data_IF_706415236949
#
_entry.id   IF_706415236949
#
_cell.length_a   1.000
_cell.length_b   1.000
_cell.length_c   1.000
_cell.angle_alpha   90.00
_cell.angle_beta   90.00
_cell.angle_gamma   90.00
#
_symmetry.space_group_name_H-M   'P 1'
#
loop_
_entity.id
_entity.type
_entity.pdbx_description
1 polymer ?
#
# COMPACT_ATOMS: atom_id res chain seq x y z
N UNK A 1 -6.20 10.98 -4.26
CA UNK A 1 -5.37 10.90 -3.01
C UNK A 1 -4.09 11.59 -3.68
N UNK A 2 -3.68 11.57 -4.91
CA UNK A 2 -2.52 11.74 -5.59
C UNK A 2 -2.32 13.53 -6.28
N UNK A 3 -3.84 13.91 -6.20
CA UNK A 3 -3.92 15.60 -6.39
C UNK A 3 -3.22 16.31 -5.50
N UNK A 4 -2.43 17.72 -5.86
CA UNK A 4 -2.26 18.81 -4.64
C UNK A 4 -2.54 20.20 -5.34
N UNK A 5 -3.09 20.99 -4.49
CA UNK A 5 -3.37 22.33 -4.80
C UNK A 5 -4.36 22.62 -6.36
N UNK A 6 -5.41 20.81 -6.56
CA UNK A 6 -6.18 21.10 -7.15
C UNK A 6 -5.77 20.89 -8.65
N UNK A 7 -5.02 20.22 -9.11
CA UNK A 7 -4.06 20.03 -10.31
C UNK A 7 -4.35 18.99 -10.47
N UNK A 8 -5.30 18.24 -10.87
CA UNK A 8 -5.94 16.69 -11.73
C UNK A 8 -4.93 16.63 -12.76
N UNK A 9 -4.85 17.65 -14.05
CA UNK A 9 -4.44 16.88 -14.98
C UNK A 9 -2.70 16.87 -14.84
N UNK A 10 -2.20 16.73 -13.98
CA UNK A 10 -1.08 16.55 -13.34
C UNK A 10 -1.19 15.17 -12.98
N UNK A 11 -1.78 14.59 -11.62
CA UNK A 11 -2.19 14.04 -10.98
C UNK A 11 -2.49 12.83 -11.73
N UNK A 12 -3.52 12.57 -12.97
CA UNK A 12 -3.58 11.75 -13.91
C UNK A 12 -2.64 11.73 -14.61
N UNK A 13 -1.38 12.21 -15.45
CA UNK A 13 -0.52 12.40 -15.76
C UNK A 13 0.49 11.09 -15.27
N UNK A 14 0.86 11.64 -14.03
CA UNK A 14 1.37 10.69 -12.76
C UNK A 14 0.96 9.27 -13.08
N UNK A 15 -0.65 9.02 -12.80
CA UNK A 15 -1.09 7.84 -12.75
C UNK A 15 -0.57 7.30 -14.18
N UNK A 16 -0.81 7.95 -15.11
CA UNK A 16 -0.62 6.79 -16.35
C UNK A 16 0.81 6.77 -16.73
N UNK A 17 1.85 7.56 -16.09
CA UNK A 17 2.80 7.05 -16.76
C UNK A 17 3.37 6.12 -15.44
N UNK A 18 2.96 5.81 -14.49
CA UNK A 18 3.13 4.84 -13.65
C UNK A 18 2.44 3.19 -14.04
N UNK A 19 1.07 3.58 -14.66
CA UNK A 19 0.58 2.07 -15.16
C UNK A 19 1.29 1.52 -16.63
N UNK A 20 1.83 2.61 -17.55
CA UNK A 20 2.91 2.46 -18.28
C UNK A 20 4.09 2.02 -17.81
N UNK A 21 4.88 2.52 -16.55
CA UNK A 21 6.01 1.63 -16.14
C UNK A 21 6.10 0.69 -15.88
N UNK A 22 4.96 0.65 -15.27
CA UNK A 22 4.35 -1.35 -14.56
C UNK A 22 3.98 -1.86 -15.50
N UNK A 23 3.90 -1.55 -16.51
CA UNK A 23 3.25 -2.64 -18.13
C UNK A 23 4.48 -2.87 -18.52
N UNK A 24 5.67 -1.41 -19.16
CA UNK A 24 6.90 -1.95 -19.62
C UNK A 24 7.77 -2.82 -18.80
N UNK A 25 8.02 -2.65 -17.09
CA UNK A 25 8.81 -3.60 -16.60
C UNK A 25 7.97 -5.19 -16.65
N UNK A 26 6.92 -5.19 -16.47
CA UNK A 26 6.48 -6.72 -16.72
C UNK A 26 6.80 -7.40 -18.15
N UNK A 27 6.40 -6.21 -19.27
CA UNK A 27 6.83 -7.16 -20.63
C UNK A 27 8.46 -7.34 -20.76
N UNK A 28 9.38 -6.22 -20.09
CA UNK A 28 10.91 -6.28 -19.85
C UNK A 28 11.15 -7.86 -19.53
N UNK A 29 10.11 -8.24 -18.01
CA UNK A 29 10.63 -9.31 -17.09
C UNK A 29 9.89 -10.33 -17.89
N UNK A 30 8.71 -10.48 -18.73
CA UNK A 30 8.21 -11.27 -19.47
C UNK A 30 9.09 -12.05 -20.64
N UNK A 31 9.89 -10.96 -21.48
CA UNK A 31 10.66 -11.47 -22.67
C UNK A 31 11.86 -11.99 -22.53
N UNK A 32 12.20 -11.75 -21.26
CA UNK A 32 13.78 -12.32 -20.44
C UNK A 32 13.82 -13.47 -19.78
N UNK A 33 12.25 -14.04 -19.31
CA UNK A 33 12.24 -14.84 -18.55
C UNK A 33 11.85 -16.41 -19.66
N UNK A 34 12.18 -17.71 -18.60
CA UNK A 34 11.96 -18.45 -19.68
C UNK A 34 10.81 -18.95 -20.11
N UNK A 35 10.05 -19.89 -20.80
CA UNK A 35 8.84 -20.87 -21.56
C UNK A 35 7.68 -21.01 -19.71
N UNK A 36 8.34 -21.28 -19.41
CA UNK A 36 7.55 -21.40 -17.81
C UNK A 36 7.36 -20.11 -16.80
N UNK A 37 8.58 -19.44 -16.60
CA UNK A 37 8.22 -18.45 -15.81
C UNK A 37 7.29 -17.24 -16.72
N UNK A 38 7.19 -17.59 -17.96
CA UNK A 38 6.41 -16.29 -18.81
C UNK A 38 4.47 -16.62 -18.43
N UNK A 39 4.16 -17.93 -17.58
CA UNK A 39 2.98 -18.20 -17.57
C UNK A 39 2.72 -17.68 -16.31
N UNK A 40 3.60 -17.46 -15.85
CA UNK A 40 3.04 -16.87 -14.02
C UNK A 40 3.16 -15.32 -14.13
N UNK A 41 3.50 -15.01 -15.16
CA UNK A 41 3.94 -13.30 -15.07
C UNK A 41 2.52 -12.54 -15.25
N UNK A 42 2.30 -11.69 -14.33
CA UNK A 42 1.25 -10.76 -14.67
C UNK A 42 1.32 -9.95 -15.40
N UNK A 43 0.76 -9.40 -16.74
CA UNK A 43 1.09 -8.28 -17.28
C UNK A 43 0.24 -7.15 -17.20
N UNK A 44 -0.96 -7.62 -17.19
CA UNK A 44 -2.29 -6.15 -16.69
C UNK A 44 -2.17 -5.60 -15.67
N UNK A 45 -1.56 -4.25 -15.63
CA UNK A 45 -1.07 -3.34 -14.41
C UNK A 45 -2.33 -3.09 -14.07
N UNK A 46 -3.55 -3.06 -14.41
CA UNK A 46 -4.61 -3.00 -13.29
C UNK A 46 -4.76 -4.03 -12.50
N UNK A 47 -4.37 -5.41 -12.95
CA UNK A 47 -4.95 -6.34 -11.80
C UNK A 47 -3.49 -6.78 -10.95
N UNK A 48 -2.60 -5.71 -11.19
CA UNK A 48 -1.31 -5.50 -10.70
C UNK A 48 -1.68 -4.89 -9.25
N UNK A 49 -2.02 -3.54 -9.95
CA UNK A 49 -2.26 -2.46 -9.14
C UNK A 49 -3.63 -2.99 -7.92
N UNK A 50 -4.45 -3.33 -8.08
CA UNK A 50 -5.65 -3.82 -7.26
C UNK A 50 -5.27 -4.59 -6.39
N UNK A 51 -4.24 -5.70 -6.67
CA UNK A 51 -3.77 -6.89 -5.94
C UNK A 51 -2.59 -6.27 -5.01
N UNK A 52 -2.43 -5.37 -5.62
CA UNK A 52 -1.19 -4.94 -5.03
C UNK A 52 -1.93 -4.02 -3.77
N UNK A 53 -2.72 -3.06 -3.97
CA UNK A 53 -3.82 -2.53 -2.95
C UNK A 53 -4.28 -3.55 -1.56
N UNK A 54 -5.07 -4.45 -2.13
CA UNK A 54 -5.20 -5.84 -1.11
C UNK A 54 -4.34 -6.21 -0.51
N UNK A 55 -3.10 -6.74 -0.87
CA UNK A 55 -2.12 -6.85 0.11
C UNK A 55 -1.99 -6.30 1.00
N UNK A 56 -2.15 -4.71 0.76
CA UNK A 56 -1.41 -3.75 1.61
C UNK A 56 -2.56 -3.81 2.76
N UNK A 57 -4.02 -3.82 2.49
CA UNK A 57 -5.18 -3.54 3.42
C UNK A 57 -4.53 -4.12 4.59
N UNK A 58 -4.46 -2.72 5.93
CA UNK A 58 -4.90 -3.60 7.59
C UNK A 58 -6.15 -4.43 7.92
N UNK A 59 -5.96 -5.44 8.09
CA UNK A 59 -7.64 -5.98 8.68
C UNK A 59 -8.34 -5.04 9.74
N UNK A 60 -6.92 -5.59 10.38
CA UNK A 60 -7.12 -4.65 12.29
C UNK A 60 -5.94 -3.38 12.40
N UNK A 61 -6.58 -2.29 12.65
CA UNK A 61 -6.03 -1.05 13.31
C UNK A 61 -5.84 -0.73 14.50
N UNK A 62 -5.78 0.35 14.98
CA UNK A 62 -5.66 0.81 16.45
C UNK A 62 -6.08 2.03 16.59
N UNK A 63 -6.88 2.37 17.62
CA UNK A 63 -7.64 3.58 18.22
C UNK A 63 -7.25 3.89 19.64
N UNK A 64 -6.75 5.21 19.68
CA UNK A 64 -6.77 5.70 21.30
C UNK A 64 -7.77 5.85 21.58
N UNK A 65 -7.74 5.13 22.96
CA UNK A 65 -8.89 5.09 23.95
C UNK A 65 -8.59 5.99 25.68
N UNK A 66 -8.98 7.24 25.58
CA UNK A 66 -8.15 8.12 26.91
C UNK A 66 -9.41 7.24 28.42
N UNK A 67 -8.27 6.48 28.88
CA UNK A 67 -9.15 6.06 29.98
C UNK A 67 -8.29 6.32 31.72
N UNK A 68 -8.78 6.76 32.53
CA UNK A 68 -7.71 7.21 33.85
C UNK A 68 -6.65 7.94 33.60
N UNK A 69 -6.89 8.70 32.82
CA UNK A 69 -5.66 9.24 32.40
C UNK A 69 -4.53 9.25 31.57
N UNK A 70 -4.44 8.09 30.76
CA UNK A 70 -3.89 7.28 29.98
C UNK A 70 -4.16 7.00 28.51
N UNK A 71 -3.78 6.88 27.38
CA UNK A 71 -3.89 6.66 26.55
C UNK A 71 -4.17 5.74 25.72
N UNK A 72 -4.55 4.57 25.50
CA UNK A 72 -4.33 2.95 25.11
C UNK A 72 -4.27 2.86 23.90
N UNK A 73 -3.41 2.13 23.12
CA UNK A 73 -3.89 1.77 21.48
C UNK A 73 -4.73 1.04 21.79
N UNK A 74 -6.21 0.98 21.39
CA UNK A 74 -6.78 -0.43 21.25
C UNK A 74 -7.43 -0.59 19.98
N UNK A 75 -7.03 -2.31 19.93
CA UNK A 75 -7.09 -2.62 18.37
C UNK A 75 -8.73 -3.12 17.90
N UNK A 76 -9.01 -2.53 17.09
CA UNK A 76 -10.02 -2.27 16.44
C UNK A 76 -10.45 -2.91 14.79
N UNK A 77 -11.32 -3.83 14.24
CA UNK A 77 -11.43 -4.23 13.28
C UNK A 77 -11.84 -3.00 12.18
N UNK A 78 -11.56 -3.10 11.03
CA UNK A 78 -11.34 -1.53 10.15
C UNK A 78 -12.75 -1.97 9.44
N UNK A 79 -12.99 -1.02 9.02
CA UNK A 79 -14.45 -0.84 7.78
C UNK A 79 -13.36 -1.19 6.47
N UNK A 80 -13.89 -2.04 5.40
CA UNK A 80 -13.38 -1.93 4.10
C UNK A 80 -12.72 -0.62 3.35
N UNK A 81 -14.19 0.78 3.89
CA UNK A 81 -13.86 1.87 3.28
C UNK A 81 -12.26 2.38 4.22
N UNK A 82 -12.11 2.07 5.34
CA UNK A 82 -10.58 2.76 5.83
C UNK A 82 -10.00 1.81 5.61
N UNK A 83 -10.10 0.48 5.51
CA UNK A 83 -8.94 -0.27 4.91
C UNK A 83 -7.95 0.02 3.92
N UNK A 84 -8.90 0.46 2.68
CA UNK A 84 -8.73 1.20 1.49
C UNK A 84 -8.10 2.57 1.54
N UNK A 85 -9.05 2.95 2.15
CA UNK A 85 -7.86 4.49 2.50
C UNK A 85 -6.96 4.40 2.94
N UNK A 86 -5.64 3.91 3.88
CA UNK A 86 -5.01 3.23 4.45
C UNK A 86 -4.07 2.82 3.20
N UNK A 87 -4.24 1.87 2.83
CA UNK A 87 -3.46 1.16 2.07
C UNK A 87 -2.79 2.26 0.79
N UNK A 88 -4.60 3.22 0.36
CA UNK A 88 -3.98 3.88 -0.57
C UNK A 88 -3.06 5.18 -0.23
N UNK A 89 -3.26 5.81 1.24
CA UNK A 89 -2.57 6.61 1.80
C UNK A 89 -1.32 6.28 1.99
N UNK A 90 -0.97 4.85 2.53
CA UNK A 90 0.41 4.54 3.39
C UNK A 90 1.27 4.23 1.80
N UNK A 91 0.95 4.23 0.33
CA UNK A 91 1.62 3.47 -0.29
C UNK A 91 2.21 5.19 -1.19
N UNK A 92 0.87 6.41 -1.35
CA UNK A 92 1.62 7.62 -1.79
C UNK A 92 2.77 8.15 -0.68
N UNK A 93 2.71 7.95 0.26
CA UNK A 93 3.21 8.48 1.60
C UNK A 93 4.69 7.97 1.52
N UNK A 94 4.72 6.56 1.52
CA UNK A 94 5.98 6.05 1.31
C UNK A 94 7.08 6.64 -0.03
N UNK A 95 5.93 6.52 -1.14
CA UNK A 95 6.58 7.09 -2.27
C UNK A 95 7.11 8.29 -2.29
N UNK A 96 6.20 9.34 -1.51
CA UNK A 96 6.63 10.89 -1.57
C UNK A 96 7.85 10.87 -0.12
N UNK A 97 8.07 10.38 0.70
CA UNK A 97 8.68 10.44 1.36
C UNK A 97 10.21 9.86 1.33
N UNK A 98 9.96 8.49 1.03
CA UNK A 98 11.32 7.66 0.51
C UNK A 98 11.92 7.82 -0.77
N UNK A 99 11.55 8.58 -1.33
CA UNK A 99 12.53 8.60 -3.10
C UNK A 99 13.28 9.25 -2.96
N UNK A 100 14.71 8.92 -3.43
CA UNK A 100 15.36 9.52 -3.85
C UNK A 100 15.39 11.11 -4.37
N UNK A 101 15.58 12.10 -4.44
CA UNK A 101 15.51 13.29 -5.12
C UNK A 101 15.43 13.21 -6.81
N UNK A 102 16.76 12.38 -7.10
CA UNK A 102 16.43 12.28 -8.67
C UNK A 102 15.26 11.50 -9.00
N UNK A 103 14.49 10.57 -8.44
CA UNK A 103 13.74 9.39 -8.50
C UNK A 103 12.62 10.19 -8.93
N UNK A 104 11.89 9.70 -10.27
CA UNK A 104 10.41 10.10 -11.01
C UNK A 104 9.45 9.47 -10.17
N UNK A 105 8.58 10.02 -9.32
CA UNK A 105 7.21 9.74 -8.91
C UNK A 105 6.88 8.28 -9.47
N UNK A 106 6.39 8.17 -11.36
CA UNK A 106 6.09 7.18 -11.86
C UNK A 106 7.03 5.68 -11.41
N UNK A 107 7.84 6.25 -11.27
CA UNK A 107 8.97 5.07 -11.24
C UNK A 107 9.30 4.19 -9.81
N UNK A 108 9.32 5.04 -8.74
CA UNK A 108 9.27 4.65 -7.26
C UNK A 108 7.45 3.61 -7.52
N UNK A 109 6.57 4.78 -7.73
CA UNK A 109 5.36 3.75 -7.33
C UNK A 109 5.14 2.68 -8.15
N UNK A 110 5.69 2.93 -9.34
CA UNK A 110 5.60 1.32 -10.20
C UNK A 110 6.69 -0.03 -9.51
N UNK A 111 7.48 0.74 -8.83
CA UNK A 111 8.62 -0.36 -7.73
C UNK A 111 7.82 -0.61 -6.45
N UNK A 112 7.09 0.10 -5.83
CA UNK A 112 6.35 -0.24 -4.67
C UNK A 112 4.95 -0.96 -4.99
N UNK A 113 4.56 -1.09 -5.88
CA UNK A 113 3.46 -1.60 -6.65
C UNK A 113 3.55 -3.03 -6.82
N UNK A 114 4.90 -3.52 -7.32
CA UNK A 114 5.68 -4.38 -7.80
C UNK A 114 5.90 -5.17 -6.79
N UNK A 115 6.92 -5.04 -5.86
CA UNK A 115 7.02 -5.36 -4.56
C UNK A 115 5.82 -5.34 -3.28
N UNK A 116 4.77 -4.87 -3.23
CA UNK A 116 3.58 -5.03 -2.78
C UNK A 116 2.70 -6.26 -3.72
N UNK A 117 2.88 -6.46 -4.49
CA UNK A 117 2.34 -7.52 -5.13
C UNK A 117 2.58 -8.85 -4.91
N UNK A 118 3.97 -8.88 -4.94
CA UNK A 118 4.64 -9.63 -4.60
C UNK A 118 4.70 -9.89 -2.82
N UNK A 119 3.90 -9.27 -1.70
CA UNK A 119 3.81 -9.10 -0.68
C UNK A 119 4.84 -8.33 -0.11
N UNK A 120 6.07 -7.93 -0.50
CA UNK A 120 7.19 -7.14 -0.40
C UNK A 120 7.11 -5.82 0.00
N UNK A 121 8.54 -4.64 0.67
CA UNK A 121 8.66 -3.83 0.31
C UNK A 121 7.90 -3.06 1.65
N UNK A 122 8.30 -1.92 1.51
CA UNK A 122 7.73 -1.02 3.16
C UNK A 122 6.51 -0.76 3.48
N UNK A 123 5.67 -1.06 2.55
CA UNK A 123 4.20 -0.40 2.80
C UNK A 123 3.94 -1.98 3.22
N UNK A 124 4.33 -3.34 2.68
CA UNK A 124 4.30 -4.24 3.37
C UNK A 124 4.66 -4.98 5.31
N UNK A 125 5.66 -4.18 5.34
CA UNK A 125 6.56 -4.16 6.20
C UNK A 125 5.39 -3.69 7.35
N UNK A 126 4.51 -2.00 6.81
CA UNK A 126 3.93 -1.07 7.99
C UNK A 126 2.74 -1.54 7.82
N UNK A 127 2.39 -2.70 7.25
CA UNK A 127 0.78 -3.60 7.43
C UNK A 127 1.35 -4.80 8.62
N UNK A 128 2.31 -5.52 8.54
CA UNK A 128 2.68 -6.37 9.75
C UNK A 128 3.35 -5.65 11.16
N UNK A 129 3.47 -4.23 10.95
CA UNK A 129 4.16 -3.50 12.15
C UNK A 129 2.81 -3.41 12.79
N UNK A 130 1.97 -2.47 12.10
CA UNK A 130 0.40 -2.09 12.75
C UNK A 130 -0.26 -4.20 13.10
N UNK A 131 -0.17 -5.03 12.41
CA UNK A 131 -0.75 -6.18 13.38
C UNK A 131 -0.15 -6.78 14.65
N UNK A 132 1.26 -6.52 14.29
CA UNK A 132 2.10 -7.06 15.59
C UNK A 132 1.56 -6.07 16.74
N UNK A 133 1.32 -4.85 16.52
CA UNK A 133 1.14 -3.91 17.48
C UNK A 133 -0.07 -4.04 18.11
N UNK A 134 -1.03 -4.50 17.31
CA UNK A 134 -2.83 -4.67 17.53
C UNK A 134 -2.23 -6.13 18.11
N UNK A 135 -2.05 -7.33 17.84
CA UNK A 135 -2.01 -8.37 18.59
C UNK A 135 -1.45 -8.24 20.26
N UNK A 136 0.36 -7.45 20.36
CA UNK A 136 0.61 -7.13 21.55
C UNK A 136 -0.87 -6.53 22.59
N UNK A 137 -1.60 -5.83 21.67
CA UNK A 137 -2.46 -5.24 23.15
C UNK A 137 -4.13 -5.58 22.88
N UNK A 138 -4.06 -6.86 21.97
CA UNK A 138 -5.50 -7.84 22.15
C UNK A 138 -6.23 -7.87 23.43
N UNK A 139 -5.27 -7.34 25.05
CA UNK A 139 -5.81 -7.63 25.66
C UNK A 139 -6.62 -6.36 26.07
N UNK A 140 -6.40 -4.93 25.82
CA UNK A 140 -7.38 -3.87 25.50
C UNK A 140 -8.07 -3.94 25.02
N UNK A 141 -8.71 -5.10 23.84
CA UNK A 141 -9.96 -4.81 23.46
C UNK A 141 -11.18 -4.71 24.05
N UNK A 142 -11.13 -5.36 25.29
CA UNK A 142 -12.31 -5.20 25.96
C UNK A 142 -12.99 -3.55 26.47
N UNK A 143 -11.63 -2.27 26.48
CA UNK A 143 -12.00 -0.84 26.60
C UNK A 143 -12.66 -0.24 25.46
N UNK A 144 -13.00 -1.53 24.15
CA UNK A 144 -14.60 -1.03 23.24
C UNK A 144 -15.87 -1.21 23.84
N UNK A 145 -16.46 -0.21 23.39
CA UNK A 145 -17.96 0.08 24.10
C UNK A 145 -19.25 -0.51 22.46
N UNK A 146 -18.47 -0.96 21.77
CA UNK A 146 -19.87 -0.90 20.66
C UNK A 146 -19.27 -2.08 19.85
#
# INVERSE_FOLDING_TARGET
>A
MMMKGGNKVLARSLMTKTLEAVKRKQFEKYHAASPEERAAIERNPYTIFHQALKNCEPVIGLVPILKGGHFYQVPVPLSDRRRRFMAMKWMITECREKKPRRMLMPEKLSQELLEAFHNQGPVIRRKHDMHKMAEANRALAHYRWW
#
